data_IF_827479940422
#
_entry.id   IF_827479940422
#
_cell.length_a   1.000
_cell.length_b   1.000
_cell.length_c   1.000
_cell.angle_alpha   90.00
_cell.angle_beta   90.00
_cell.angle_gamma   90.00
#
_symmetry.space_group_name_H-M   'P 1'
#
loop_
_entity.id
_entity.type
_entity.pdbx_description
1 polymer ?
#
# COMPACT_ATOMS: atom_id res chain seq x y z
N UNK A 1 -1.72 -31.94 -43.36
CA UNK A 1 -3.09 -31.88 -43.75
C UNK A 1 -3.81 -31.38 -43.05
N UNK A 2 -4.04 -30.27 -42.59
CA UNK A 2 -4.87 -29.88 -41.45
C UNK A 2 -5.92 -29.13 -41.92
N UNK A 3 -7.03 -29.91 -41.55
CA UNK A 3 -8.46 -29.59 -41.80
C UNK A 3 -8.98 -28.23 -40.96
N UNK A 4 -9.03 -27.42 -42.28
CA UNK A 4 -9.54 -25.90 -42.09
C UNK A 4 -11.10 -26.25 -41.95
N UNK A 5 -11.47 -26.14 -40.57
CA UNK A 5 -12.82 -25.84 -40.24
C UNK A 5 -13.58 -24.54 -40.38
N UNK A 6 -13.82 -24.41 -42.16
CA UNK A 6 -14.89 -23.04 -42.48
C UNK A 6 -15.83 -22.66 -41.54
N UNK A 7 -16.04 -22.36 -40.10
CA UNK A 7 -17.45 -22.11 -40.34
C UNK A 7 -18.04 -21.20 -41.15
N UNK A 8 -19.35 -22.22 -41.73
CA UNK A 8 -20.14 -21.18 -42.85
C UNK A 8 -21.43 -20.40 -41.78
N UNK A 9 -20.48 -18.98 -41.92
CA UNK A 9 -21.48 -18.12 -41.33
C UNK A 9 -22.94 -18.15 -42.19
N UNK A 10 -24.32 -18.32 -41.32
CA UNK A 10 -25.37 -18.43 -42.49
C UNK A 10 -25.48 -17.16 -43.20
N UNK A 11 -25.99 -16.84 -44.29
CA UNK A 11 -26.25 -15.34 -44.86
C UNK A 11 -27.48 -14.80 -43.98
N UNK A 12 -27.08 -13.95 -43.83
CA UNK A 12 -28.29 -12.58 -43.45
C UNK A 12 -29.59 -12.94 -43.81
N UNK A 13 -30.30 -13.14 -43.02
CA UNK A 13 -31.85 -12.92 -43.25
C UNK A 13 -32.52 -11.60 -43.86
N UNK A 14 -32.55 -11.66 -44.85
CA UNK A 14 -33.54 -10.66 -45.45
C UNK A 14 -34.70 -10.16 -45.10
N UNK A 15 -34.74 -9.60 -44.38
CA UNK A 15 -36.52 -9.82 -43.28
C UNK A 15 -37.03 -8.61 -44.11
N UNK A 16 -38.83 -9.52 -44.31
CA UNK A 16 -39.30 -9.38 -45.43
C UNK A 16 -39.95 -7.45 -45.36
N UNK A 17 -40.05 -6.85 -46.18
CA UNK A 17 -40.71 -5.42 -46.88
C UNK A 17 -41.31 -5.60 -45.50
N UNK A 18 -41.14 -3.98 -44.39
CA UNK A 18 -42.22 -3.63 -43.37
C UNK A 18 -42.55 -2.12 -43.93
N UNK A 19 -43.72 -1.90 -43.48
CA UNK A 19 -44.22 -1.14 -43.48
C UNK A 19 -43.64 0.27 -42.95
N UNK A 20 -43.83 1.42 -43.40
CA UNK A 20 -43.33 2.91 -42.49
C UNK A 20 -44.35 2.85 -41.31
N UNK A 21 -43.48 3.05 -39.99
CA UNK A 21 -44.02 2.89 -38.69
C UNK A 21 -44.24 1.93 -37.98
N UNK A 22 -43.59 1.04 -37.99
CA UNK A 22 -44.12 0.30 -37.24
C UNK A 22 -42.73 -0.05 -36.18
N UNK A 23 -42.57 0.27 -35.16
CA UNK A 23 -41.57 -0.03 -34.17
C UNK A 23 -41.53 -2.03 -34.11
N UNK A 24 -40.41 -2.30 -34.44
CA UNK A 24 -40.06 -3.49 -33.98
C UNK A 24 -39.92 -3.72 -32.20
N UNK A 25 -41.36 -4.50 -31.97
CA UNK A 25 -41.18 -5.08 -30.41
C UNK A 25 -39.96 -6.16 -30.54
N UNK A 26 -38.72 -5.71 -30.03
CA UNK A 26 -37.79 -6.53 -30.13
C UNK A 26 -37.06 -7.62 -29.29
N UNK A 27 -38.25 -8.10 -29.03
CA UNK A 27 -38.35 -9.23 -28.18
C UNK A 27 -37.56 -10.86 -28.15
N UNK A 28 -36.44 -10.50 -29.50
CA UNK A 28 -35.16 -10.83 -29.64
C UNK A 28 -33.96 -10.39 -29.30
N UNK A 29 -34.15 -8.79 -29.19
CA UNK A 29 -32.80 -8.67 -28.79
C UNK A 29 -32.29 -8.50 -27.08
N UNK A 30 -33.95 -8.37 -26.45
CA UNK A 30 -34.03 -8.90 -25.17
C UNK A 30 -33.45 -10.35 -24.63
N UNK A 31 -33.73 -11.51 -25.48
CA UNK A 31 -33.62 -12.99 -25.21
C UNK A 31 -31.93 -13.09 -25.69
N UNK A 32 -31.54 -12.29 -26.61
CA UNK A 32 -30.13 -12.42 -27.12
C UNK A 32 -29.32 -12.01 -26.11
N UNK A 33 -29.33 -10.85 -25.33
CA UNK A 33 -28.33 -9.79 -24.58
C UNK A 33 -28.76 -11.21 -23.22
N UNK A 34 -29.54 -11.57 -22.96
CA UNK A 34 -29.52 -12.70 -21.78
C UNK A 34 -28.79 -13.54 -21.99
N UNK A 35 -28.89 -14.03 -23.07
CA UNK A 35 -28.10 -15.57 -23.41
C UNK A 35 -26.67 -15.04 -23.58
N UNK A 36 -26.31 -13.84 -24.33
CA UNK A 36 -25.18 -12.95 -24.40
C UNK A 36 -24.65 -12.64 -22.99
N UNK A 37 -25.05 -12.17 -22.03
CA UNK A 37 -24.69 -12.05 -20.71
C UNK A 37 -24.64 -13.55 -19.74
N UNK A 38 -25.58 -14.35 -20.14
CA UNK A 38 -24.94 -15.65 -19.35
C UNK A 38 -23.53 -16.48 -20.22
N UNK A 39 -23.08 -16.02 -21.65
CA UNK A 39 -22.16 -16.56 -22.50
C UNK A 39 -20.65 -15.87 -21.86
N UNK A 40 -20.96 -14.78 -20.53
CA UNK A 40 -19.84 -13.76 -20.76
C UNK A 40 -18.26 -14.91 -20.29
N UNK A 41 -17.62 -14.67 -21.00
CA UNK A 41 -16.24 -15.84 -20.41
C UNK A 41 -16.39 -15.36 -19.04
N UNK A 42 -15.42 -16.28 -18.22
CA UNK A 42 -14.99 -16.93 -16.89
C UNK A 42 -14.29 -15.79 -16.63
N UNK A 43 -13.14 -14.71 -17.53
CA UNK A 43 -12.40 -13.77 -17.17
C UNK A 43 -13.26 -12.31 -17.22
N UNK A 44 -14.20 -12.19 -18.21
CA UNK A 44 -15.24 -11.21 -18.43
C UNK A 44 -15.42 -10.38 -17.04
N UNK A 45 -16.03 -11.17 -16.06
CA UNK A 45 -15.95 -10.62 -14.97
C UNK A 45 -15.07 -9.49 -14.31
N UNK A 46 -14.28 -10.34 -13.82
CA UNK A 46 -13.20 -9.61 -13.31
C UNK A 46 -12.71 -8.80 -13.84
N UNK A 47 -12.66 -8.32 -15.20
CA UNK A 47 -11.82 -6.76 -16.01
C UNK A 47 -13.15 -6.35 -16.08
N UNK A 48 -14.85 -6.69 -15.96
CA UNK A 48 -15.46 -5.34 -15.76
C UNK A 48 -15.42 -4.97 -14.48
N UNK A 49 -14.84 -5.59 -13.35
CA UNK A 49 -14.84 -4.86 -12.23
C UNK A 49 -13.24 -4.23 -11.90
N UNK A 50 -12.59 -4.32 -12.37
CA UNK A 50 -11.27 -4.06 -12.55
C UNK A 50 -11.78 -1.84 -13.02
N UNK A 51 -11.65 -1.55 -11.77
CA UNK A 51 -11.54 0.35 -12.27
C UNK A 51 -10.38 0.56 -11.37
N UNK A 52 -9.38 1.53 -13.00
CA UNK A 52 -8.24 2.24 -12.54
C UNK A 52 -8.58 3.19 -11.75
N UNK A 53 -8.03 3.69 -10.29
CA UNK A 53 -7.92 4.90 -9.78
C UNK A 53 -7.09 5.97 -10.61
N UNK A 54 -7.30 6.60 -10.67
CA UNK A 54 -5.84 8.36 -10.86
C UNK A 54 -4.60 7.77 -10.40
N UNK A 55 -4.89 7.58 -9.29
CA UNK A 55 -3.63 7.33 -8.10
C UNK A 55 -3.09 6.10 -8.65
N UNK A 56 -3.75 4.92 -8.76
CA UNK A 56 -3.10 3.46 -9.40
C UNK A 56 -2.58 3.75 -10.51
N UNK A 57 -3.44 4.31 -11.29
CA UNK A 57 -2.68 4.80 -13.07
C UNK A 57 -1.16 5.66 -13.01
N UNK A 58 -1.39 6.61 -12.45
CA UNK A 58 0.29 7.49 -11.80
C UNK A 58 1.16 6.47 -11.34
N UNK A 59 1.13 5.13 -10.22
CA UNK A 59 1.91 4.58 -9.46
C UNK A 59 2.23 3.66 -10.54
N UNK A 60 1.40 2.96 -11.46
CA UNK A 60 2.06 1.76 -12.48
C UNK A 60 3.10 2.52 -13.52
N UNK A 61 2.14 3.94 -13.96
CA UNK A 61 3.03 4.55 -15.15
C UNK A 61 4.65 4.74 -14.51
N UNK A 62 4.39 5.78 -13.58
CA UNK A 62 5.71 6.19 -12.88
C UNK A 62 6.63 5.57 -11.91
N UNK A 63 6.07 4.51 -10.97
CA UNK A 63 6.99 4.05 -10.02
C UNK A 63 7.42 2.15 -10.49
N UNK A 64 6.36 1.49 -11.17
CA UNK A 64 6.47 0.16 -11.75
C UNK A 64 7.08 0.21 -13.29
N UNK A 65 6.72 1.39 -13.79
CA UNK A 65 6.79 1.06 -15.66
C UNK A 65 7.94 2.17 -16.10
N UNK A 66 7.95 3.36 -15.03
CA UNK A 66 9.10 4.18 -15.08
C UNK A 66 8.94 4.99 -16.22
N UNK A 67 7.79 4.86 -16.63
CA UNK A 67 7.56 6.05 -18.02
C UNK A 67 7.02 7.41 -17.93
N UNK A 68 7.85 8.29 -18.87
CA UNK A 68 7.62 9.99 -18.40
C UNK A 68 5.99 10.00 -19.31
N UNK A 69 5.25 10.97 -19.18
CA UNK A 69 4.06 11.16 -19.67
C UNK A 69 3.83 11.40 -20.87
N UNK A 70 5.07 11.39 -21.69
CA UNK A 70 5.11 11.49 -23.27
C UNK A 70 5.28 9.89 -24.14
N UNK A 71 6.21 9.00 -23.38
CA UNK A 71 6.34 8.24 -23.58
C UNK A 71 4.74 7.09 -23.28
N UNK A 72 4.12 7.39 -21.98
CA UNK A 72 2.64 6.61 -22.27
C UNK A 72 1.84 6.96 -23.00
N UNK A 73 2.15 8.56 -23.27
CA UNK A 73 0.86 9.13 -24.33
C UNK A 73 1.21 8.22 -25.93
N UNK A 74 2.60 8.24 -26.02
CA UNK A 74 3.06 7.66 -27.63
C UNK A 74 2.25 5.93 -27.97
N UNK A 75 2.91 5.57 -26.51
CA UNK A 75 2.59 3.88 -25.87
C UNK A 75 0.93 2.99 -26.21
N UNK A 76 0.39 4.59 -25.78
CA UNK A 76 -1.31 4.46 -25.45
C UNK A 76 -1.96 5.27 -26.74
N UNK A 77 -1.44 5.36 -28.25
CA UNK A 77 -1.70 6.47 -28.72
C UNK A 77 -2.61 7.44 -28.79
N UNK A 78 -2.27 8.52 -27.35
CA UNK A 78 -3.12 9.43 -26.73
C UNK A 78 -2.51 10.66 -27.09
N UNK A 79 -2.85 12.01 -26.61
CA UNK A 79 -2.23 13.33 -26.04
C UNK A 79 -1.55 13.01 -25.12
N UNK A 80 -0.50 13.85 -24.57
CA UNK A 80 0.31 13.69 -22.92
C UNK A 80 -0.90 14.75 -22.28
N UNK A 81 -1.50 15.48 -22.73
CA UNK A 81 -2.93 16.54 -21.65
C UNK A 81 -3.75 15.60 -21.68
N UNK A 82 -4.20 14.09 -22.20
CA UNK A 82 -4.81 13.16 -21.51
C UNK A 82 -4.54 12.81 -20.50
N UNK A 83 -3.39 12.18 -20.61
CA UNK A 83 -2.34 11.20 -19.48
C UNK A 83 -2.37 12.57 -18.34
N UNK A 84 -2.00 13.57 -18.40
CA UNK A 84 -2.23 14.55 -17.63
C UNK A 84 -3.50 14.38 -16.25
N UNK A 85 -4.30 14.88 -17.30
CA UNK A 85 -5.89 14.94 -16.85
C UNK A 85 -6.32 13.78 -16.14
N UNK A 86 -6.31 12.27 -16.55
CA UNK A 86 -6.07 11.26 -15.83
C UNK A 86 -5.37 10.99 -14.74
N UNK A 87 -4.11 11.24 -14.55
CA UNK A 87 -3.74 11.06 -13.38
C UNK A 87 -4.20 12.32 -12.28
N UNK A 88 -4.38 13.63 -13.00
CA UNK A 88 -4.95 14.04 -11.60
C UNK A 88 -6.53 14.09 -11.48
N UNK A 89 -7.26 13.15 -12.03
CA UNK A 89 -8.71 12.30 -11.84
C UNK A 89 -9.75 13.66 -12.26
N UNK A 90 -9.20 14.67 -13.92
CA UNK A 90 -9.83 15.18 -14.06
C UNK A 90 -11.18 14.55 -15.59
N UNK A 91 -10.35 13.37 -15.60
CA UNK A 91 -11.20 12.75 -16.40
C UNK A 91 -10.85 11.28 -16.15
N UNK A 92 -11.60 10.17 -16.05
CA UNK A 92 -11.81 9.10 -15.39
C UNK A 92 -10.81 8.36 -16.55
N UNK A 93 -9.74 7.42 -16.19
CA UNK A 93 -9.01 6.44 -16.80
C UNK A 93 -9.43 5.78 -17.73
N UNK A 94 -9.70 5.47 -18.81
CA UNK A 94 -10.13 4.64 -20.08
C UNK A 94 -9.81 3.13 -19.32
N UNK A 95 -10.33 2.01 -19.54
CA UNK A 95 -10.04 1.04 -19.06
C UNK A 95 -8.72 0.63 -19.93
N UNK A 96 -8.78 0.53 -21.16
CA UNK A 96 -7.42 -0.28 -21.75
C UNK A 96 -6.57 0.92 -21.54
N UNK A 97 -6.47 1.88 -21.01
CA UNK A 97 -5.54 2.23 -21.02
C UNK A 97 -4.83 1.95 -19.84
N UNK A 98 -5.69 1.69 -18.81
CA UNK A 98 -5.06 1.14 -17.59
C UNK A 98 -4.83 -0.24 -17.49
N UNK A 99 -5.85 -1.15 -18.66
CA UNK A 99 -5.19 -2.93 -18.69
C UNK A 99 -4.15 -3.02 -19.43
N UNK A 100 -3.60 -1.79 -20.44
CA UNK A 100 -2.64 -1.97 -21.36
C UNK A 100 -1.26 -2.13 -20.14
N UNK A 101 -1.02 -0.96 -19.46
CA UNK A 101 -0.37 -0.38 -18.68
C UNK A 101 0.38 -1.93 -17.65
N UNK A 102 -1.04 -2.38 -16.59
CA UNK A 102 -0.77 -3.67 -16.17
C UNK A 102 -0.58 -4.84 -17.16
N UNK A 103 -0.77 -5.24 -18.14
CA UNK A 103 -0.02 -5.84 -19.04
C UNK A 103 1.18 -5.68 -18.99
N UNK A 104 1.40 -4.35 -19.67
CA UNK A 104 2.78 -4.11 -19.63
C UNK A 104 4.35 -4.71 -18.04
N UNK A 105 3.65 -3.71 -17.56
CA UNK A 105 3.97 -4.68 -16.13
C UNK A 105 4.16 -6.10 -15.98
N UNK A 106 2.74 -6.63 -16.17
CA UNK A 106 3.26 -8.06 -16.03
C UNK A 106 3.94 -8.93 -17.40
N UNK A 107 4.46 -8.09 -17.80
CA UNK A 107 5.18 -9.04 -19.04
C UNK A 107 6.63 -9.15 -18.24
N UNK A 108 6.68 -10.32 -18.87
CA UNK A 108 8.30 -11.03 -18.56
C UNK A 108 9.11 -10.01 -19.16
N UNK A 109 9.32 -9.76 -20.72
CA UNK A 109 9.80 -8.70 -21.30
C UNK A 109 10.30 -7.66 -20.29
N UNK A 110 9.08 -6.89 -19.69
CA UNK A 110 9.57 -5.70 -18.70
C UNK A 110 9.88 -6.15 -17.34
N UNK A 111 9.46 -6.96 -16.71
CA UNK A 111 10.27 -7.63 -15.81
C UNK A 111 11.73 -8.20 -16.00
N UNK A 112 12.11 -8.55 -17.16
CA UNK A 112 13.52 -8.87 -17.22
C UNK A 112 14.28 -7.62 -17.99
N UNK A 113 13.85 -6.48 -18.34
CA UNK A 113 14.30 -5.50 -19.10
C UNK A 113 15.36 -4.51 -18.29
N UNK A 114 14.60 -4.77 -16.82
CA UNK A 114 15.86 -3.70 -16.27
C UNK A 114 17.13 -4.32 -16.28
N UNK A 115 18.28 -3.00 -16.16
CA UNK A 115 19.65 -3.81 -16.51
C UNK A 115 20.23 -4.86 -15.01
N UNK A 116 19.65 -4.53 -13.32
CA UNK A 116 19.54 -5.48 -12.49
C UNK A 116 19.35 -6.59 -12.97
N UNK A 117 18.65 -7.22 -14.02
CA UNK A 117 17.94 -8.67 -14.57
C UNK A 117 18.70 -9.20 -15.59
N UNK A 118 19.63 -8.24 -16.29
CA UNK A 118 20.21 -8.42 -17.41
C UNK A 118 21.62 -9.75 -17.25
N UNK A 119 21.65 -9.90 -16.52
CA UNK A 119 22.61 -10.66 -16.06
C UNK A 119 22.19 -11.87 -15.73
N UNK A 120 20.46 -12.37 -15.33
CA UNK A 120 19.94 -13.31 -14.93
C UNK A 120 19.38 -13.99 -16.20
N UNK A 121 19.50 -15.23 -16.12
CA UNK A 121 18.57 -16.19 -16.98
C UNK A 121 18.10 -17.41 -16.40
N UNK A 122 17.09 -17.64 -17.05
CA UNK A 122 16.50 -19.35 -16.53
C UNK A 122 17.18 -20.53 -17.32
N UNK A 123 17.38 -21.70 -16.97
CA UNK A 123 18.25 -22.56 -16.97
C UNK A 123 17.35 -23.83 -16.64
N UNK A 124 17.09 -24.62 -17.22
CA UNK A 124 16.68 -26.03 -16.99
C UNK A 124 17.77 -27.21 -16.39
N UNK A 125 17.77 -27.44 -15.37
CA UNK A 125 18.90 -28.52 -14.73
C UNK A 125 18.25 -29.71 -14.65
N UNK A 126 19.06 -30.84 -14.84
CA UNK A 126 18.54 -32.23 -14.63
C UNK A 126 19.06 -32.32 -12.97
N UNK A 127 18.47 -32.68 -12.02
CA UNK A 127 18.85 -32.93 -10.79
C UNK A 127 20.05 -34.39 -11.03
N UNK A 128 21.75 -33.92 -10.43
CA UNK A 128 22.48 -34.83 -10.82
C UNK A 128 21.95 -35.70 -9.58
N UNK A 129 21.03 -35.92 -8.90
CA UNK A 129 21.20 -37.16 -7.88
C UNK A 129 19.84 -37.59 -8.28
N UNK A 130 19.20 -37.30 -9.11
CA UNK A 130 18.06 -38.19 -10.23
C UNK A 130 18.72 -39.57 -10.24
N UNK A 131 19.11 -40.74 -9.47
CA UNK A 131 19.06 -42.27 -9.67
C UNK A 131 18.27 -42.20 -11.00
N UNK A 132 17.00 -41.82 -11.31
CA UNK A 132 15.77 -42.49 -12.22
C UNK A 132 16.63 -42.04 -13.65
N UNK A 133 15.74 -43.13 -14.51
CA UNK A 133 16.04 -43.54 -15.74
C UNK A 133 15.67 -42.06 -16.68
N UNK A 134 16.31 -42.03 -17.49
CA UNK A 134 16.24 -40.22 -18.14
C UNK A 134 15.09 -40.31 -18.52
N UNK A 135 13.76 -41.14 -19.09
CA UNK A 135 12.21 -40.71 -19.03
C UNK A 135 12.04 -40.08 -18.18
N UNK A 136 11.72 -40.48 -16.74
CA UNK A 136 11.55 -39.98 -15.67
C UNK A 136 11.87 -38.71 -14.84
N UNK A 137 12.75 -38.15 -15.17
CA UNK A 137 13.32 -37.22 -14.88
C UNK A 137 12.54 -35.85 -14.83
N UNK A 138 12.44 -35.24 -14.15
CA UNK A 138 11.56 -34.01 -14.31
C UNK A 138 12.81 -32.93 -14.04
N UNK A 139 12.80 -31.93 -15.17
CA UNK A 139 13.59 -30.53 -15.24
C UNK A 139 13.08 -30.04 -14.52
N UNK A 140 14.08 -29.30 -13.14
CA UNK A 140 13.86 -28.32 -12.70
C UNK A 140 14.54 -26.86 -13.23
N UNK A 141 13.93 -26.01 -13.55
CA UNK A 141 13.91 -24.44 -13.96
C UNK A 141 14.40 -23.95 -12.53
N UNK A 142 15.85 -23.68 -12.78
CA UNK A 142 16.68 -22.41 -12.18
C UNK A 142 16.84 -20.83 -12.27
N UNK A 143 16.74 -20.02 -11.74
CA UNK A 143 16.94 -18.79 -12.09
C UNK A 143 18.58 -18.81 -11.79
N UNK A 144 19.63 -18.34 -12.93
CA UNK A 144 20.64 -18.34 -12.60
C UNK A 144 21.12 -17.03 -12.68
N UNK A 145 22.26 -16.47 -12.10
CA UNK A 145 22.97 -15.24 -12.17
C UNK A 145 24.28 -15.61 -12.87
N UNK A 146 24.93 -14.67 -14.34
CA UNK A 146 25.70 -14.75 -15.06
C UNK A 146 27.05 -14.34 -14.22
N UNK A 147 27.48 -13.90 -13.70
CA UNK A 147 28.24 -13.36 -13.23
C UNK A 147 28.85 -13.57 -11.87
N UNK A 148 28.02 -13.57 -10.91
CA UNK A 148 27.74 -14.50 -9.84
C UNK A 148 28.37 -15.70 -9.76
N UNK A 149 27.17 -16.28 -10.55
CA UNK A 149 27.17 -18.22 -10.56
C UNK A 149 26.18 -18.50 -9.75
N UNK A 150 25.48 -17.60 -8.67
CA UNK A 150 24.36 -17.81 -7.79
C UNK A 150 23.05 -18.48 -8.57
N UNK A 151 22.51 -19.42 -8.05
CA UNK A 151 21.43 -20.31 -8.50
C UNK A 151 20.29 -20.13 -8.23
N UNK A 152 18.94 -20.40 -8.40
CA UNK A 152 17.40 -20.04 -7.08
C UNK A 152 17.18 -21.44 -7.83
N UNK A 153 16.83 -22.04 -7.24
CA UNK A 153 15.51 -22.86 -7.22
C UNK A 153 14.10 -22.03 -7.41
N UNK A 154 13.05 -22.85 -8.05
CA UNK A 154 11.44 -22.21 -7.34
C UNK A 154 11.53 -21.99 -5.78
N UNK A 155 11.74 -23.36 -4.89
CA UNK A 155 11.47 -23.11 -3.75
C UNK A 155 12.47 -22.46 -3.10
N UNK A 156 13.33 -21.98 -3.50
CA UNK A 156 14.60 -20.97 -2.69
C UNK A 156 13.82 -19.41 -2.89
N UNK A 157 13.23 -19.41 -3.85
CA UNK A 157 12.66 -17.89 -4.49
C UNK A 157 11.19 -17.75 -3.49
N UNK A 158 10.97 -18.69 -3.48
CA UNK A 158 9.18 -18.97 -2.37
C UNK A 158 10.07 -18.59 -1.13
N UNK A 159 10.91 -19.57 -0.49
CA UNK A 159 11.71 -19.01 0.89
C UNK A 159 11.86 -17.87 1.07
N UNK A 160 12.91 -17.30 -0.12
CA UNK A 160 13.17 -16.24 0.11
C UNK A 160 11.80 -14.89 0.64
N UNK A 161 11.19 -15.22 -0.53
CA UNK A 161 9.82 -13.98 -0.27
C UNK A 161 9.36 -14.60 0.87
N UNK A 162 9.20 -15.23 1.18
CA UNK A 162 8.62 -15.81 2.88
C UNK A 162 9.28 -14.66 3.51
N UNK A 163 10.82 -15.14 3.86
CA UNK A 163 10.99 -14.37 4.44
C UNK A 163 11.19 -13.02 4.76
N UNK A 164 11.20 -12.20 3.36
CA UNK A 164 11.09 -11.00 3.20
C UNK A 164 9.63 -10.30 3.42
N UNK A 165 8.62 -11.01 3.65
CA UNK A 165 7.51 -10.95 3.98
C UNK A 165 7.76 -11.12 5.77
N UNK A 166 8.11 -11.43 6.06
CA UNK A 166 8.25 -11.91 7.80
C UNK A 166 8.75 -10.63 8.10
N UNK A 167 10.42 -10.60 7.13
CA UNK A 167 10.97 -9.05 7.99
C UNK A 167 9.76 -8.07 7.92
N UNK A 168 9.24 -7.94 6.79
CA UNK A 168 7.83 -6.86 6.71
C UNK A 168 7.09 -6.74 7.80
N UNK A 169 6.61 -7.61 8.21
CA UNK A 169 5.88 -7.86 9.25
C UNK A 169 6.43 -7.41 10.95
N UNK A 170 7.62 -8.35 11.17
CA UNK A 170 8.41 -7.52 11.95
C UNK A 170 8.89 -6.02 11.93
N UNK A 171 9.17 -5.10 11.02
CA UNK A 171 9.46 -3.96 10.87
C UNK A 171 8.19 -3.20 11.07
N UNK A 172 6.97 -3.46 10.90
CA UNK A 172 5.82 -2.78 10.99
C UNK A 172 5.33 -3.12 12.34
N UNK A 173 5.50 -3.99 13.40
CA UNK A 173 5.46 -4.40 14.64
C UNK A 173 6.34 -4.07 15.60
N UNK A 174 7.69 -3.50 15.00
CA UNK A 174 9.00 -3.10 15.87
C UNK A 174 8.28 -1.35 15.71
N UNK A 175 7.77 -0.66 14.70
CA UNK A 175 7.21 -0.03 14.65
C UNK A 175 5.92 0.96 15.69
N UNK A 176 5.15 -0.14 15.21
CA UNK A 176 3.85 -0.31 16.37
C UNK A 176 4.48 -0.28 17.88
N UNK A 177 5.45 -0.86 18.09
CA UNK A 177 5.62 -1.09 19.47
C UNK A 177 6.61 0.60 19.92
N UNK A 178 7.30 0.98 19.32
CA UNK A 178 7.96 2.26 19.55
C UNK A 178 6.86 3.45 20.07
N UNK A 179 6.20 3.44 18.68
CA UNK A 179 5.16 4.30 19.10
C UNK A 179 4.29 4.02 20.57
N UNK A 180 4.18 2.80 20.57
CA UNK A 180 3.50 2.78 21.83
C UNK A 180 4.38 2.89 23.31
N UNK A 181 5.76 2.84 23.46
CA UNK A 181 6.77 3.09 24.57
C UNK A 181 7.32 4.79 24.47
N UNK A 182 6.70 5.63 23.18
CA UNK A 182 6.83 6.81 23.07
C UNK A 182 5.70 7.21 23.58
N UNK A 183 4.60 6.83 23.57
CA UNK A 183 3.21 7.12 24.18
C UNK A 183 3.15 6.88 25.43
N UNK A 184 3.63 5.67 26.13
CA UNK A 184 3.66 5.16 27.66
C UNK A 184 4.65 5.97 28.13
N UNK A 185 5.78 7.10 27.65
CA UNK A 185 7.07 7.74 27.97
C UNK A 185 6.15 9.19 28.54
N UNK A 186 5.40 9.65 27.36
CA UNK A 186 4.77 10.89 27.36
C UNK A 186 3.33 10.53 28.61
N UNK A 187 3.00 9.74 28.84
CA UNK A 187 2.23 9.43 30.17
C UNK A 187 2.75 9.61 31.37
N UNK A 188 3.88 8.84 31.41
CA UNK A 188 4.84 8.43 32.70
C UNK A 188 5.50 9.98 33.12
N UNK A 189 5.74 10.55 31.98
CA UNK A 189 6.21 12.42 32.04
C UNK A 189 5.15 13.50 32.39
N UNK A 190 3.80 12.94 31.98
CA UNK A 190 3.06 13.56 32.51
C UNK A 190 2.68 13.20 34.04
N UNK A 191 2.37 12.52 34.49
CA UNK A 191 2.13 11.60 35.45
C UNK A 191 3.15 12.06 36.67
N UNK A 192 4.88 12.17 36.49
CA UNK A 192 5.79 12.94 37.28
C UNK A 192 5.29 14.61 37.40
N UNK A 193 5.01 15.15 36.30
CA UNK A 193 4.99 16.49 36.55
C UNK A 193 3.42 16.82 37.38
N UNK A 194 2.39 15.77 37.14
CA UNK A 194 1.55 16.37 38.15
C UNK A 194 1.48 15.49 39.69
N UNK A 195 2.85 14.73 39.98
CA UNK A 195 2.84 14.31 40.99
C UNK A 195 3.87 15.38 41.66
N UNK A 196 4.79 15.82 41.17
CA UNK A 196 5.60 17.14 41.36
C UNK A 196 4.86 18.36 41.37
N UNK A 197 4.32 18.70 41.15
CA UNK A 197 3.42 19.71 41.34
C UNK A 197 2.36 19.97 42.47
N UNK A 198 1.65 18.51 43.08
CA UNK A 198 1.06 18.49 44.07
C UNK A 198 2.24 17.94 45.39
N UNK A 199 3.24 17.24 45.36
CA UNK A 199 4.37 17.53 45.96
C UNK A 199 4.91 19.03 46.37
N UNK A 200 5.09 20.00 45.69
CA UNK A 200 5.45 21.21 46.03
C UNK A 200 3.73 21.93 46.55
N UNK A 201 3.00 21.68 46.14
CA UNK A 201 1.72 22.67 46.85
C UNK A 201 1.67 21.63 48.47
N UNK A 202 1.39 20.34 48.44
CA UNK A 202 1.72 20.01 50.10
C UNK A 202 3.25 20.84 50.60
N UNK A 203 4.67 21.04 50.39
CA UNK A 203 5.69 21.11 50.97
C UNK A 203 4.51 22.84 51.10
N UNK A 204 4.14 23.48 50.16
CA UNK A 204 4.17 25.24 50.28
C UNK A 204 2.91 25.17 51.52
N UNK A 205 1.96 24.54 51.76
CA UNK A 205 0.88 24.59 52.81
C UNK A 205 1.52 23.91 54.26
N UNK A 206 2.84 22.82 54.12
CA UNK A 206 3.35 22.65 55.28
C UNK A 206 4.04 23.70 56.22
N UNK A 207 4.69 24.68 54.75
CA UNK A 207 5.62 25.99 55.38
C UNK A 207 4.45 26.93 55.73
N UNK A 208 3.20 27.51 55.17
CA UNK A 208 2.31 27.85 55.53
C UNK A 208 1.94 27.57 56.97
N UNK A 209 1.58 26.44 57.39
CA UNK A 209 0.70 26.14 58.67
C UNK A 209 2.18 26.34 59.46
N UNK A 210 3.83 26.26 59.85
CA UNK A 210 4.77 26.81 60.55
C UNK A 210 4.46 28.01 60.63
N UNK A 211 4.50 28.88 59.33
CA UNK A 211 4.57 30.44 59.70
C UNK A 211 3.44 30.79 60.95
N UNK A 212 2.46 30.03 60.45
CA UNK A 212 1.11 30.51 61.14
C UNK A 212 1.07 29.84 62.62
N UNK A 213 2.03 28.62 62.92
CA UNK A 213 2.11 28.46 64.52
C UNK A 213 3.20 29.58 64.86
N UNK A 214 4.59 29.96 63.97
CA UNK A 214 5.18 31.06 64.86
C UNK A 214 4.90 32.38 65.08
N UNK A 215 3.82 32.85 64.00
CA UNK A 215 3.14 34.28 64.10
C UNK A 215 2.00 34.11 65.56
N UNK A 216 1.30 32.79 65.52
CA UNK A 216 0.74 32.58 66.83
C UNK A 216 1.73 32.74 68.03
N UNK A 217 3.09 32.08 68.09
CA UNK A 217 4.12 32.36 69.17
C UNK A 217 4.69 33.82 69.58
N UNK A 218 4.52 34.61 68.23
CA UNK A 218 4.72 35.97 68.36
C UNK A 218 4.06 36.94 68.98
N UNK A 219 2.83 36.62 68.26
CA UNK A 219 1.61 37.75 68.92
C UNK A 219 0.93 36.69 70.63
N UNK A 220 1.19 35.94 70.77
CA UNK A 220 2.00 36.02 72.64
C UNK A 220 3.08 36.41 73.14
N UNK A 221 4.03 36.56 72.59
CA UNK A 221 4.94 37.45 73.57
C UNK A 221 5.01 38.71 73.61
N UNK A 222 4.03 38.85 74.95
CA UNK A 222 4.14 39.82 75.91
C UNK A 222 5.44 40.80 75.18
N UNK A 223 5.03 41.80 74.74
CA UNK A 223 6.05 42.75 74.73
C UNK A 223 6.64 43.91 75.74
N UNK A 224 7.43 43.35 76.62
CA UNK A 224 8.32 43.88 77.91
C UNK A 224 8.56 45.41 77.82
N UNK A 225 7.97 46.26 77.99
CA UNK A 225 8.10 47.61 77.71
C UNK A 225 9.69 47.98 78.25
N UNK A 226 10.29 48.37 77.50
CA UNK A 226 11.46 48.95 77.93
C UNK A 226 11.52 50.17 78.74
N UNK A 227 12.24 50.05 80.05
CA UNK A 227 11.88 50.55 80.88
C UNK A 227 12.98 51.88 80.36
N UNK A 228 12.37 53.22 80.34
CA UNK A 228 13.05 54.45 79.71
C UNK A 228 14.40 54.12 80.93
N UNK A 229 15.65 54.01 80.69
CA UNK A 229 16.81 54.89 81.38
C UNK A 229 16.90 56.42 81.72
N UNK A 230 16.27 56.47 82.75
CA UNK A 230 16.52 58.28 83.34
C UNK A 230 17.90 58.03 83.48
N UNK A 231 18.62 59.08 82.61
CA UNK A 231 19.69 59.66 82.62
C UNK A 231 19.85 60.17 84.11
N UNK A 232 20.39 59.84 85.00
CA UNK A 232 21.05 61.09 85.89
C UNK A 232 21.80 61.93 85.41
N UNK A 233 21.10 63.41 84.92
CA UNK A 233 22.06 64.66 84.82
C UNK A 233 22.40 64.95 86.35
N UNK A 234 23.83 65.05 86.45
CA UNK A 234 24.77 66.15 87.22
C UNK A 234 24.79 66.90 87.43
#
# INVERSE_FOLDING_TARGET
MTRAYALKCPPPRVTENKRPGQRLRDHGARRRENAWRAFQAAWQKPINEMRGTAEEFFHIRRNVLVLNRVQTARLLRVTKDSVLKWEHGVHPVPFYAFLALLLISESVHYKLANEQWKDWHFAERFDADQVLPAKKRKSIAYLIHRRSGACFSSDDLLFIHGQIQKLAQLESEALALRDKVDELVGENTHLREMFRVDGVTAELHGMRAQLDALLGRVNTATVLPLRAVEGKAA
#
